data_IF_136990702730
#
_entry.id   IF_136990702730
#
_cell.length_a   1.000
_cell.length_b   1.000
_cell.length_c   1.000
_cell.angle_alpha   90.00
_cell.angle_beta   90.00
_cell.angle_gamma   90.00
#
_symmetry.space_group_name_H-M   'P 1'
#
loop_
_entity.id
_entity.type
_entity.pdbx_description
1 polymer ?
#
# COMPACT_ATOMS: atom_id res chain seq x y z
N UNK A 1 -13.45 9.34 10.27
CA UNK A 1 -13.57 8.76 9.09
C UNK A 1 -14.45 7.19 9.10
N UNK A 2 -15.12 6.91 8.33
CA UNK A 2 -15.07 5.66 8.40
C UNK A 2 -13.98 4.64 7.24
N UNK A 3 -13.30 4.03 8.14
CA UNK A 3 -12.35 2.84 7.53
C UNK A 3 -12.47 1.61 6.98
N UNK A 4 -14.10 1.22 6.90
CA UNK A 4 -14.33 -0.41 6.63
C UNK A 4 -13.27 -0.41 5.27
N UNK A 5 -13.37 0.10 4.52
CA UNK A 5 -13.14 -0.09 3.25
C UNK A 5 -11.40 -0.06 2.95
N UNK A 6 -10.70 0.48 3.78
CA UNK A 6 -9.40 0.58 4.23
C UNK A 6 -8.84 -0.45 4.38
N UNK A 7 -9.75 -1.26 5.50
CA UNK A 7 -9.29 -2.14 6.58
C UNK A 7 -9.78 -3.37 5.84
N UNK A 8 -10.65 -3.57 4.82
CA UNK A 8 -10.84 -4.85 4.05
C UNK A 8 -9.55 -5.22 3.07
N UNK A 9 -8.97 -3.75 2.21
CA UNK A 9 -7.96 -4.19 1.57
C UNK A 9 -6.68 -4.24 2.47
N UNK A 10 -5.97 -4.00 3.63
CA UNK A 10 -5.53 -3.85 4.77
C UNK A 10 -5.70 -5.36 4.99
N UNK A 11 -6.17 -6.04 5.26
CA UNK A 11 -6.93 -7.74 5.45
C UNK A 11 -6.10 -8.23 4.68
N UNK A 12 -6.83 -8.09 3.05
CA UNK A 12 -6.76 -8.91 2.14
C UNK A 12 -5.06 -9.21 2.34
N UNK A 13 -4.01 -7.95 2.33
CA UNK A 13 -3.06 -7.83 2.02
C UNK A 13 -2.11 -8.56 3.09
N UNK A 14 -2.81 -8.45 4.41
CA UNK A 14 -1.73 -9.28 5.34
C UNK A 14 -2.26 -10.75 5.88
N UNK A 15 -3.34 -11.38 4.76
CA UNK A 15 -3.58 -12.71 4.73
C UNK A 15 -2.34 -12.82 3.60
N UNK A 16 -2.39 -12.15 2.59
CA UNK A 16 -1.41 -13.16 1.69
C UNK A 16 0.48 -12.58 2.06
N UNK A 17 0.40 -11.90 3.35
CA UNK A 17 1.79 -11.76 3.64
C UNK A 17 1.76 -13.02 4.89
N UNK A 18 0.46 -13.46 5.35
CA UNK A 18 0.62 -14.63 5.62
C UNK A 18 1.04 -15.82 5.88
N UNK A 19 1.32 -16.15 4.07
CA UNK A 19 1.70 -17.10 3.17
C UNK A 19 3.16 -17.07 2.63
N UNK A 20 4.00 -15.73 2.96
CA UNK A 20 5.09 -15.44 2.94
C UNK A 20 6.16 -15.87 3.46
N UNK A 21 7.18 -16.86 3.61
CA UNK A 21 7.94 -17.22 4.11
C UNK A 21 9.36 -16.86 3.49
N UNK A 22 10.81 -16.78 4.83
CA UNK A 22 11.53 -16.56 4.63
C UNK A 22 12.56 -16.44 3.45
N UNK A 23 12.44 -17.71 2.25
CA UNK A 23 12.80 -18.30 1.08
C UNK A 23 12.11 -17.15 0.16
N UNK A 24 11.03 -16.07 0.35
CA UNK A 24 10.35 -15.89 -0.70
C UNK A 24 10.74 -14.18 -0.45
N UNK A 25 11.66 -13.87 0.19
CA UNK A 25 11.80 -12.55 0.34
C UNK A 25 12.38 -12.12 -0.55
N UNK A 26 13.11 -12.73 -1.39
CA UNK A 26 14.40 -12.13 -2.42
C UNK A 26 13.50 -12.57 -3.98
N UNK A 27 12.44 -13.00 -3.80
CA UNK A 27 11.48 -13.23 -5.12
C UNK A 27 11.03 -11.50 -5.75
N UNK A 28 11.51 -11.83 -6.67
CA UNK A 28 11.36 -10.50 -7.66
C UNK A 28 10.11 -9.83 -7.77
N UNK A 29 9.19 -8.79 -7.36
CA UNK A 29 8.23 -7.95 -7.83
C UNK A 29 7.96 -7.28 -9.19
N UNK A 30 6.56 -7.28 -9.47
CA UNK A 30 6.80 -6.66 -10.59
C UNK A 30 7.21 -4.55 -10.48
N UNK A 31 6.99 -4.19 -9.13
CA UNK A 31 7.42 -2.79 -8.74
C UNK A 31 9.10 -2.64 -8.39
N UNK A 32 9.49 -2.62 -9.57
CA UNK A 32 10.65 -1.32 -9.98
C UNK A 32 12.13 -1.88 -9.47
N UNK A 33 12.21 -3.31 -9.51
CA UNK A 33 13.51 -3.88 -8.81
C UNK A 33 13.56 -4.16 -7.30
N UNK A 34 12.55 -4.25 -6.68
CA UNK A 34 12.31 -3.80 -5.69
C UNK A 34 11.54 -6.04 -5.36
N UNK A 35 12.19 -6.24 -4.21
CA UNK A 35 11.90 -7.96 -4.11
C UNK A 35 11.05 -8.24 -3.02
N UNK A 36 10.21 -8.82 -2.54
CA UNK A 36 9.12 -8.71 -1.11
C UNK A 36 9.49 -8.49 -0.20
N UNK A 37 10.45 -8.70 0.25
CA UNK A 37 11.34 -7.77 1.75
C UNK A 37 11.30 -6.36 1.87
N UNK A 38 11.89 -5.99 0.49
CA UNK A 38 11.89 -5.12 0.38
C UNK A 38 10.32 -3.95 0.22
N UNK A 39 9.89 -4.19 -0.61
CA UNK A 39 8.00 -4.03 -0.66
C UNK A 39 7.47 -4.20 1.04
N UNK A 40 7.62 -5.17 1.39
CA UNK A 40 7.24 -5.25 3.15
C UNK A 40 7.54 -4.08 3.59
N UNK A 41 8.84 -4.13 4.05
CA UNK A 41 9.30 -2.98 5.03
C UNK A 41 9.03 -1.48 4.31
N UNK A 42 8.76 -1.45 2.97
CA UNK A 42 8.14 -0.30 2.06
C UNK A 42 6.86 0.22 2.79
N UNK A 43 5.56 -1.17 2.87
CA UNK A 43 4.16 -0.75 3.26
C UNK A 43 4.63 -0.26 4.73
N UNK A 44 5.19 -1.19 5.44
CA UNK A 44 5.18 -0.86 7.31
C UNK A 44 5.15 0.97 7.52
N UNK A 45 6.65 1.01 6.68
CA UNK A 45 7.35 2.30 7.08
C UNK A 45 5.94 3.86 6.43
N UNK A 46 5.51 3.06 5.28
CA UNK A 46 3.96 3.96 4.85
C UNK A 46 3.19 3.97 5.46
N UNK A 47 2.73 2.73 6.29
CA UNK A 47 1.46 2.88 7.24
C UNK A 47 1.98 4.27 8.21
N UNK A 48 3.11 4.22 9.07
CA UNK A 48 3.16 4.76 9.70
C UNK A 48 3.62 6.28 9.55
N UNK A 49 4.07 6.58 8.28
CA UNK A 49 4.21 7.84 7.92
C UNK A 49 2.98 8.42 7.78
N UNK A 50 1.75 7.60 7.19
CA UNK A 50 0.71 8.04 6.55
C UNK A 50 -0.06 9.00 8.26
N UNK A 51 0.36 7.26 9.22
CA UNK A 51 -0.35 7.93 11.22
C UNK A 51 0.04 9.04 11.36
N UNK A 52 1.38 9.27 11.02
CA UNK A 52 2.29 10.81 11.77
C UNK A 52 1.52 11.92 11.00
N UNK A 53 1.49 12.24 9.79
CA UNK A 53 0.70 12.91 9.03
C UNK A 53 -0.23 13.29 9.44
N UNK A 54 -1.46 12.38 9.44
CA UNK A 54 -2.16 12.87 9.93
C UNK A 54 -2.45 13.21 11.31
N UNK A 55 -2.03 12.57 12.29
CA UNK A 55 -1.21 13.38 13.72
C UNK A 55 -0.76 15.05 13.69
N UNK A 56 -0.36 15.06 12.55
CA UNK A 56 0.62 16.31 12.50
C UNK A 56 1.82 16.09 13.35
N UNK A 57 2.48 14.66 13.12
CA UNK A 57 3.52 14.73 13.60
C UNK A 57 5.05 15.05 12.86
N UNK A 58 5.78 15.81 13.04
CA UNK A 58 6.99 15.39 12.09
C UNK A 58 7.99 14.00 12.21
N UNK A 59 7.98 12.84 11.35
CA UNK A 59 8.78 11.95 11.45
C UNK A 59 10.16 12.45 11.30
N UNK A 60 10.57 12.40 12.53
CA UNK A 60 11.94 12.72 12.78
C UNK A 60 13.15 11.73 12.37
N UNK A 61 14.34 11.87 11.51
CA UNK A 61 14.69 11.09 11.04
C UNK A 61 15.26 9.73 11.79
N UNK A 62 14.94 10.11 13.17
CA UNK A 62 15.09 8.74 14.21
C UNK A 62 14.27 7.82 14.97
N UNK A 63 13.06 8.69 14.25
CA UNK A 63 11.88 7.66 14.46
C UNK A 63 11.08 7.02 12.57
N UNK A 64 12.04 7.17 11.75
CA UNK A 64 12.24 6.23 11.32
C UNK A 64 13.05 4.92 11.91
N UNK A 65 11.84 4.09 12.18
CA UNK A 65 12.53 3.12 12.65
C UNK A 65 13.27 2.37 11.53
N UNK A 66 14.27 2.52 11.74
CA UNK A 66 16.17 2.19 11.12
C UNK A 66 15.47 0.98 10.06
N UNK A 67 15.07 0.95 9.13
CA UNK A 67 14.70 0.13 8.17
C UNK A 67 14.73 -0.86 8.24
N UNK A 68 14.05 -2.13 9.33
CA UNK A 68 14.64 -3.17 10.03
C UNK A 68 15.16 -3.62 8.77
N UNK A 69 16.73 -4.08 9.36
CA UNK A 69 17.57 -4.51 8.94
C UNK A 69 17.10 -5.36 7.79
N UNK A 70 17.58 -5.85 6.89
CA UNK A 70 17.18 -6.89 5.76
C UNK A 70 17.31 -8.18 6.53
N UNK A 71 18.65 -8.44 7.21
CA UNK A 71 19.24 -9.77 7.73
C UNK A 71 18.04 -9.55 9.31
N UNK A 72 17.83 -8.35 9.91
CA UNK A 72 16.83 -8.81 11.15
C UNK A 72 15.47 -9.61 10.53
N UNK A 73 14.93 -9.04 9.35
CA UNK A 73 13.93 -9.58 8.91
C UNK A 73 14.03 -10.86 8.46
N UNK A 74 14.83 -11.05 7.61
CA UNK A 74 14.82 -12.84 7.11
C UNK A 74 15.16 -13.51 8.63
N UNK A 75 15.86 -13.08 9.84
CA UNK A 75 16.05 -14.09 10.73
C UNK A 75 14.62 -13.74 11.82
N UNK A 76 13.64 -13.06 11.68
CA UNK A 76 12.62 -13.35 12.15
C UNK A 76 11.40 -13.99 11.91
N UNK A 77 11.93 -14.38 10.62
CA UNK A 77 10.26 -15.41 9.98
C UNK A 77 10.99 -16.93 10.01
N UNK A 78 9.50 -17.88 10.55
CA UNK A 78 9.70 -19.30 10.62
C UNK A 78 10.02 -19.42 9.11
N UNK A 79 10.94 -20.96 8.51
CA UNK A 79 10.74 -21.58 7.66
C UNK A 79 9.53 -22.28 6.68
N UNK A 80 8.31 -22.34 7.43
CA UNK A 80 7.11 -22.63 7.62
C UNK A 80 6.14 -21.62 7.39
N UNK A 81 6.12 -20.18 6.92
CA UNK A 81 5.77 -18.99 6.56
C UNK A 81 5.01 -18.67 8.27
N UNK A 82 4.42 -17.00 7.90
CA UNK A 82 4.03 -16.66 9.39
C UNK A 82 4.97 -15.18 9.72
N UNK A 83 4.02 -14.78 10.26
CA UNK A 83 4.70 -13.41 11.33
C UNK A 83 4.77 -11.87 10.09
N UNK A 84 5.39 -11.87 9.01
CA UNK A 84 4.84 -10.61 7.81
C UNK A 84 3.47 -9.78 8.35
N UNK A 85 2.50 -10.84 8.40
CA UNK A 85 1.24 -10.27 8.47
C UNK A 85 0.72 -9.58 9.86
N UNK A 86 1.64 -10.18 11.07
CA UNK A 86 1.38 -9.44 11.86
C UNK A 86 1.82 -7.92 12.26
N UNK A 87 3.33 -8.02 11.90
CA UNK A 87 3.82 -6.62 11.32
C UNK A 87 3.24 -5.74 10.98
N UNK A 88 2.73 -6.30 9.87
CA UNK A 88 2.10 -5.43 8.73
C UNK A 88 0.32 -5.18 9.67
N UNK A 89 -0.25 -6.04 10.07
CA UNK A 89 -1.44 -5.70 11.07
C UNK A 89 -1.17 -4.25 11.63
N UNK A 90 -0.10 -4.49 12.60
CA UNK A 90 0.25 -3.81 13.62
C UNK A 90 0.35 -2.16 13.04
N UNK A 91 0.92 -1.92 12.08
CA UNK A 91 1.25 -0.51 11.32
C UNK A 91 -0.05 -0.16 10.68
N UNK A 92 -0.85 -1.19 9.93
CA UNK A 92 -2.39 -0.62 9.54
C UNK A 92 -2.93 -0.15 10.40
N UNK A 93 -3.19 -0.59 11.60
CA UNK A 93 -3.87 -0.40 12.79
C UNK A 93 -3.61 0.93 12.90
N UNK A 94 -2.17 1.10 13.04
CA UNK A 94 -2.28 2.55 13.41
C UNK A 94 -2.66 3.49 13.00
N UNK A 95 -2.48 3.35 11.48
CA UNK A 95 -2.87 4.16 9.98
C UNK A 95 -4.59 4.24 10.52
N UNK A 96 -4.94 3.27 10.34
CA UNK A 96 -6.28 3.36 10.22
C UNK A 96 -7.01 3.69 11.22
N UNK A 97 -6.59 4.09 12.66
CA UNK A 97 -6.85 4.34 13.86
C UNK A 97 -6.62 6.18 13.92
N UNK A 98 -5.58 6.27 12.89
CA UNK A 98 -5.44 8.29 12.72
C UNK A 98 -6.44 8.33 12.07
N UNK A 99 -6.87 7.38 10.80
CA UNK A 99 -8.12 7.60 9.57
C UNK A 99 -9.09 7.96 10.74
N UNK A 100 -9.85 7.06 11.14
CA UNK A 100 -10.48 7.06 11.92
C UNK A 100 -10.67 8.18 13.10
N UNK A 101 -9.61 8.92 13.83
CA UNK A 101 -9.93 9.71 14.37
C UNK A 101 -10.23 11.26 13.84
N UNK A 102 -9.80 11.51 12.41
CA UNK A 102 -10.71 12.51 11.53
C UNK A 102 -11.79 12.70 11.42
N UNK A 103 -12.29 13.95 11.86
CA UNK A 103 -13.86 14.75 11.98
C UNK A 103 -14.17 15.17 10.55
N UNK A 104 -12.88 16.00 10.02
CA UNK A 104 -13.40 16.66 8.84
C UNK A 104 -12.19 16.46 7.73
N UNK A 105 -12.69 15.74 6.53
CA UNK A 105 -11.89 14.63 5.83
C UNK A 105 -11.00 15.65 4.67
N UNK A 106 -11.30 17.11 4.53
CA UNK A 106 -10.63 18.02 3.89
C UNK A 106 -9.47 18.62 4.22
N UNK A 107 -9.56 18.18 5.44
CA UNK A 107 -8.21 18.71 6.78
C UNK A 107 -6.77 18.57 5.75
N UNK A 108 -6.15 19.45 5.75
CA UNK A 108 -4.16 19.23 4.88
C UNK A 108 -3.75 18.59 6.13
N UNK A 109 -3.11 17.48 5.46
CA UNK A 109 -2.13 17.21 6.24
C UNK A 109 -1.25 17.15 5.19
N UNK A 110 0.58 17.04 5.59
CA UNK A 110 1.57 16.97 5.22
C UNK A 110 2.64 15.24 5.40
N UNK A 111 3.14 15.01 4.51
CA UNK A 111 3.57 13.71 4.30
C UNK A 111 5.21 14.41 4.20
N UNK A 112 5.88 13.86 5.51
CA UNK A 112 7.65 13.73 5.20
C UNK A 112 8.12 13.60 3.75
N UNK A 113 8.87 13.81 2.85
CA UNK A 113 9.05 13.79 1.12
C UNK A 113 8.26 14.46 0.12
N UNK A 114 7.42 14.95 0.61
CA UNK A 114 6.51 15.77 -0.42
C UNK A 114 6.50 17.22 0.13
N UNK A 115 6.81 17.67 -1.04
CA UNK A 115 6.52 19.87 -1.07
C UNK A 115 5.25 20.14 -1.54
N UNK A 116 4.43 19.32 -1.39
CA UNK A 116 2.71 19.77 -1.29
C UNK A 116 2.27 18.80 -0.06
N UNK A 117 1.43 19.71 0.25
CA UNK A 117 -0.49 19.36 1.35
C UNK A 117 -1.21 18.45 0.89
N UNK A 118 -1.70 17.52 1.77
CA UNK A 118 -2.54 16.53 1.28
C UNK A 118 -3.84 16.06 1.55
N UNK A 119 -5.24 16.23 1.37
CA UNK A 119 -6.24 16.20 1.74
C UNK A 119 -6.45 14.45 2.23
N UNK A 120 -6.81 14.83 4.00
CA UNK A 120 -7.16 13.42 4.50
C UNK A 120 -7.55 12.27 3.95
N UNK A 121 -8.46 12.66 2.86
CA UNK A 121 -9.77 12.23 1.89
C UNK A 121 -8.43 11.79 0.90
N UNK A 122 -7.90 12.29 0.18
CA UNK A 122 -6.61 12.10 -1.19
C UNK A 122 -5.94 10.89 -0.47
N UNK A 123 -5.51 11.28 0.71
CA UNK A 123 -4.58 9.87 1.23
C UNK A 123 -5.29 8.71 1.84
N UNK A 124 -6.32 8.91 2.26
CA UNK A 124 -7.18 7.57 2.39
C UNK A 124 -7.58 6.70 1.02
N UNK A 125 -7.68 7.41 0.14
CA UNK A 125 -8.02 6.81 -1.40
C UNK A 125 -7.03 5.82 -1.49
N UNK A 126 -5.63 6.73 -1.52
CA UNK A 126 -4.06 6.08 -2.17
C UNK A 126 -3.77 5.18 -1.10
N UNK A 127 -4.01 4.97 0.17
CA UNK A 127 -3.75 3.90 0.89
C UNK A 127 -4.40 2.42 0.43
N UNK A 128 -5.83 2.94 0.06
CA UNK A 128 -6.12 1.73 -0.35
C UNK A 128 -5.92 1.42 -1.95
N UNK A 129 -5.61 2.18 -2.68
CA UNK A 129 -5.44 2.31 -4.10
C UNK A 129 -3.45 1.78 -3.68
N UNK A 130 -2.73 1.51 -2.71
CA UNK A 130 -1.29 1.11 -2.32
C UNK A 130 -1.50 -0.60 -2.13
N UNK A 131 -2.44 -0.44 -0.68
CA UNK A 131 -3.02 -1.99 -1.03
C UNK A 131 -3.40 -2.93 -1.63
N UNK A 132 -4.32 -2.19 -2.61
CA UNK A 132 -4.24 -3.38 -3.91
C UNK A 132 -3.39 -3.81 -4.91
N UNK A 133 -2.85 -2.75 -5.31
CA UNK A 133 -1.57 -3.09 -6.18
C UNK A 133 -0.55 -3.22 -5.38
N UNK A 134 -0.34 -3.73 -4.18
CA UNK A 134 0.98 -3.94 -3.48
C UNK A 134 0.52 -5.35 -3.22
N UNK A 135 -0.83 -5.90 -2.89
CA UNK A 135 -1.37 -6.98 -3.00
C UNK A 135 -1.24 -8.15 -3.92
N UNK A 136 -1.34 -7.35 -5.51
CA UNK A 136 -0.96 -7.78 -6.86
C UNK A 136 0.40 -8.14 -7.06
N UNK A 137 1.29 -6.82 -6.49
CA UNK A 137 3.21 -7.09 -6.44
C UNK A 137 3.75 -8.54 -6.11
N UNK A 138 3.07 -8.61 -4.77
CA UNK A 138 3.27 -9.77 -4.09
C UNK A 138 2.94 -10.94 -4.56
N UNK A 139 1.56 -11.07 -4.93
CA UNK A 139 1.08 -12.16 -5.47
C UNK A 139 1.82 -13.04 -6.73
N UNK A 140 2.15 -11.68 -7.42
CA UNK A 140 2.77 -12.06 -8.58
C UNK A 140 4.04 -13.05 -8.33
N UNK A 141 5.20 -11.91 -6.98
CA UNK A 141 6.00 -12.83 -7.00
C UNK A 141 5.88 -14.05 -6.00
N UNK A 142 4.86 -14.44 -6.01
CA UNK A 142 4.76 -16.05 -5.12
C UNK A 142 3.90 -16.62 -6.01
N UNK A 143 3.50 -16.17 -7.56
CA UNK A 143 3.25 -17.21 -8.38
C UNK A 143 1.40 -17.34 -8.04
N UNK A 144 1.14 -16.39 -7.79
CA UNK A 144 -0.55 -16.93 -6.97
C UNK A 144 -1.23 -15.75 -8.17
N UNK A 145 -2.85 -15.82 -8.08
CA UNK A 145 -3.36 -14.88 -8.97
C UNK A 145 -4.39 -14.02 -8.00
N UNK A 146 -4.42 -12.91 -7.99
CA UNK A 146 -4.85 -11.61 -7.48
C UNK A 146 -5.85 -10.99 -8.24
N UNK A 147 -7.09 -10.70 -8.23
CA UNK A 147 -7.52 -10.27 -9.04
C UNK A 147 -8.63 -9.62 -7.81
N UNK A 148 -8.79 -8.09 -7.46
CA UNK A 148 -9.93 -7.13 -6.22
C UNK A 148 -11.30 -7.29 -7.09
N UNK A 149 -12.09 -7.11 -6.06
CA UNK A 149 -13.36 -7.13 -6.35
C UNK A 149 -13.83 -5.89 -7.20
N UNK A 150 -14.54 -6.21 -8.43
CA UNK A 150 -15.00 -5.33 -9.50
C UNK A 150 -14.99 -3.43 -8.79
N UNK A 151 -15.76 -3.60 -7.54
CA UNK A 151 -15.96 -2.14 -6.92
C UNK A 151 -14.78 -1.49 -7.05
N UNK A 152 -13.89 -2.23 -5.89
CA UNK A 152 -12.21 -2.21 -5.48
C UNK A 152 -11.88 -1.67 -6.60
N UNK A 153 -11.81 -2.47 -7.75
CA UNK A 153 -11.23 -2.24 -8.85
C UNK A 153 -11.59 -0.75 -9.60
N UNK A 154 -12.53 -0.41 -9.74
CA UNK A 154 -13.20 0.70 -10.26
C UNK A 154 -12.46 2.50 -9.17
N UNK A 155 -13.07 1.78 -7.64
CA UNK A 155 -12.58 2.79 -6.88
C UNK A 155 -11.18 3.33 -6.99
N UNK A 156 -10.23 2.22 -7.17
CA UNK A 156 -8.58 2.36 -7.89
C UNK A 156 -8.07 3.15 -8.79
N UNK A 157 -9.47 2.37 -9.91
CA UNK A 157 -8.93 3.24 -11.42
C UNK A 157 -9.72 4.75 -11.29
N UNK A 158 -10.46 4.80 -10.61
CA UNK A 158 -11.46 6.69 -10.22
C UNK A 158 -10.17 7.70 -9.27
N UNK A 159 -9.64 6.91 -8.78
CA UNK A 159 -8.77 7.75 -8.02
C UNK A 159 -7.24 8.18 -8.21
N UNK A 160 -6.99 6.92 -9.35
CA UNK A 160 -5.97 6.99 -10.46
C UNK A 160 -5.99 7.95 -11.81
N UNK A 161 -7.06 8.04 -12.22
CA UNK A 161 -7.45 9.05 -12.98
C UNK A 161 -8.01 10.27 -13.03
N UNK A 162 -8.02 10.71 -11.54
CA UNK A 162 -8.25 11.82 -10.62
C UNK A 162 -6.85 12.70 -10.68
N UNK A 163 -6.03 11.94 -10.49
CA UNK A 163 -4.65 12.49 -10.71
C UNK A 163 -4.36 13.62 -11.78
N UNK A 164 -3.69 14.67 -11.53
CA UNK A 164 -3.35 15.55 -13.41
C UNK A 164 -2.43 15.00 -14.12
N UNK A 165 -2.83 15.53 -14.96
CA UNK A 165 -2.47 14.66 -16.78
C UNK A 165 -0.90 14.15 -16.88
N UNK A 166 -0.09 15.41 -16.12
CA UNK A 166 1.50 15.39 -16.21
C UNK A 166 2.26 13.54 -15.61
N UNK A 167 1.11 12.88 -14.30
CA UNK A 167 1.68 12.30 -14.13
C UNK A 167 0.74 11.05 -14.49
N UNK A 168 -0.13 11.40 -15.60
CA UNK A 168 -0.52 10.02 -16.18
C UNK A 168 0.50 9.47 -17.93
N UNK A 169 0.62 7.91 -17.45
CA UNK A 169 1.20 7.27 -18.77
C UNK A 169 0.03 7.63 -19.49
N UNK A 170 0.05 7.56 -20.71
CA UNK A 170 -1.00 8.29 -22.17
C UNK A 170 -1.69 7.06 -21.81
N UNK A 171 -3.10 6.91 -21.95
CA UNK A 171 -3.81 6.38 -22.67
C UNK A 171 -5.23 6.12 -21.60
N UNK A 172 -6.26 7.34 -21.54
CA UNK A 172 -7.82 6.93 -21.15
C UNK A 172 -8.34 6.39 -22.10
N UNK A 173 -8.09 4.91 -23.24
CA UNK A 173 -9.36 4.69 -23.77
C UNK A 173 -10.51 4.10 -22.71
N UNK A 174 -11.49 3.98 -23.45
CA UNK A 174 -12.85 3.37 -23.28
C UNK A 174 -12.89 2.29 -22.28
N UNK A 175 -12.63 1.94 -21.37
CA UNK A 175 -12.23 0.83 -20.04
C UNK A 175 -13.76 0.00 -20.42
N UNK A 176 -13.45 -1.10 -20.59
CA UNK A 176 -14.39 -2.63 -20.30
C UNK A 176 -14.37 -2.81 -18.73
N UNK A 177 -15.64 -2.83 -18.29
CA UNK A 177 -15.55 -3.68 -17.48
C UNK A 177 -15.08 -5.33 -17.41
N UNK A 178 -14.40 -5.63 -18.19
CA UNK A 178 -13.90 -6.86 -17.89
C UNK A 178 -12.20 -6.70 -18.08
N UNK A 179 -11.93 -5.64 -18.09
CA UNK A 179 -10.41 -5.41 -17.95
C UNK A 179 -10.15 -3.57 -16.78
N UNK A 180 -11.08 -3.83 -15.65
CA UNK A 180 -11.03 -2.55 -15.17
C UNK A 180 -9.24 -2.51 -14.10
N UNK A 181 -8.98 -4.00 -13.73
CA UNK A 181 -8.07 -3.94 -13.06
C UNK A 181 -6.61 -4.02 -13.59
N UNK A 182 -6.26 -4.51 -15.04
CA UNK A 182 -5.53 -4.95 -16.02
C UNK A 182 -5.38 -3.22 -16.46
N UNK A 183 -6.54 -1.79 -16.15
CA UNK A 183 -6.28 -0.45 -16.66
C UNK A 183 -5.17 0.16 -15.53
N UNK A 184 -5.67 -0.27 -14.13
CA UNK A 184 -4.70 0.10 -12.81
C UNK A 184 -3.70 -0.42 -13.36
N UNK A 185 -2.67 -1.90 -13.16
CA UNK A 185 -1.70 -2.24 -13.37
C UNK A 185 -1.07 -1.12 -14.69
N UNK A 186 -1.50 -1.04 -15.82
CA UNK A 186 -1.01 0.06 -16.98
C UNK A 186 -0.76 1.40 -16.68
N UNK A 187 -1.59 2.28 -15.49
CA UNK A 187 -1.01 3.36 -15.33
C UNK A 187 -0.58 3.32 -13.87
N UNK A 188 -0.04 1.82 -13.07
CA UNK A 188 0.51 1.90 -12.11
C UNK A 188 2.27 1.51 -12.74
N UNK A 189 2.29 1.34 -14.10
CA UNK A 189 3.36 1.47 -14.74
C UNK A 189 4.24 -0.43 -14.21
N UNK A 190 2.73 -1.57 -13.79
CA UNK A 190 3.12 -2.68 -13.89
C UNK A 190 2.85 -3.54 -14.93
N UNK A 191 2.41 -3.26 -16.28
CA UNK A 191 2.20 -3.90 -17.85
C UNK A 191 3.09 -3.00 -18.74
#
# INVERSE_FOLDING_TARGET
MDTSALHAATEELAGLLSEVTQGDLEHRTPWASRDVGDLYLHLMDQNLRVAAAIAGETVSPSHRTDPMDRTALGASLDFYGGGLDVGYRQTAQVMENAFASVTASDRLCRMDGFDEDFEVAALYEMQISNAVIHTWDIAQAMGFSYQPALDVAWRVLKKMLSRPADTRGSSAASVDDSDVFGCVLKLSGRA
#
